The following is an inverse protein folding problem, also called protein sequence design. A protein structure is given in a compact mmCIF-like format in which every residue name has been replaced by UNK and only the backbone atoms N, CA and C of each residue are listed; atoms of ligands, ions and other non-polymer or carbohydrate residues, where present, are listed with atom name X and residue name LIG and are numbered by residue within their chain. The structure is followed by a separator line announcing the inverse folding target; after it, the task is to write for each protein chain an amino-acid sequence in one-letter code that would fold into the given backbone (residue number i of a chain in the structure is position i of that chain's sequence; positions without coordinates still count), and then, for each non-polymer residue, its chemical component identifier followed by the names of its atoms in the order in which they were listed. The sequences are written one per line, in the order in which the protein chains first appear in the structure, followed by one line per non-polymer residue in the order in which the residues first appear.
data_IF_894726094935
#
_entry.id   IF_894726094935
#
_cell.length_a   1.000
_cell.length_b   1.000
_cell.length_c   1.000
_cell.angle_alpha   90.00
_cell.angle_beta   90.00
_cell.angle_gamma   90.00
#
_symmetry.space_group_name_H-M   'P 1'
#
loop_
_entity.id
_entity.type
_entity.pdbx_description
1 polymer ?
#
# COMPACT_ATOMS: atom_id res chain seq x y z
N UNK A 1 -24.95 -34.22 -12.20
CA UNK A 1 -23.40 -33.86 -12.29
C UNK A 1 -23.59 -33.21 -13.62
N UNK A 2 -22.68 -32.02 -13.62
CA UNK A 2 -22.78 -31.24 -14.80
C UNK A 2 -21.42 -31.93 -15.64
N UNK A 3 -21.82 -31.66 -16.98
CA UNK A 3 -20.53 -32.63 -18.09
C UNK A 3 -19.75 -32.10 -18.14
N UNK A 4 -18.78 -32.79 -18.67
CA UNK A 4 -17.16 -32.04 -19.15
C UNK A 4 -17.07 -30.79 -19.99
N UNK A 5 -17.93 -30.74 -20.73
CA UNK A 5 -18.03 -29.45 -21.51
C UNK A 5 -18.81 -28.31 -20.89
N UNK A 6 -19.18 -28.19 -20.16
CA UNK A 6 -20.66 -27.28 -18.93
C UNK A 6 -19.42 -26.91 -18.16
N UNK A 7 -18.25 -27.97 -18.06
CA UNK A 7 -17.29 -27.10 -16.84
C UNK A 7 -16.17 -26.30 -17.38
N UNK A 8 -15.80 -26.59 -18.43
CA UNK A 8 -14.89 -25.94 -19.73
C UNK A 8 -15.72 -24.40 -19.92
N UNK A 9 -16.75 -24.67 -20.33
CA UNK A 9 -17.77 -23.07 -20.45
C UNK A 9 -18.05 -22.36 -19.02
N UNK A 10 -18.14 -23.01 -17.85
CA UNK A 10 -18.05 -22.66 -16.83
C UNK A 10 -16.23 -21.74 -16.20
N UNK A 11 -16.04 -22.80 -16.60
CA UNK A 11 -14.13 -21.87 -16.69
C UNK A 11 -13.55 -20.91 -17.53
N UNK A 12 -14.69 -21.04 -18.72
CA UNK A 12 -13.93 -20.10 -19.40
C UNK A 12 -14.87 -18.20 -19.07
N UNK A 13 -16.19 -18.59 -18.68
CA UNK A 13 -16.81 -17.53 -18.22
C UNK A 13 -16.35 -17.06 -17.06
N UNK A 14 -16.02 -17.88 -15.65
CA UNK A 14 -15.57 -17.36 -14.66
C UNK A 14 -14.05 -16.60 -14.77
N UNK A 15 -12.65 -17.15 -15.40
CA UNK A 15 -11.86 -16.73 -16.04
C UNK A 15 -12.25 -14.94 -16.77
N UNK A 16 -12.82 -14.75 -17.37
CA UNK A 16 -13.02 -13.83 -17.86
C UNK A 16 -13.76 -12.99 -17.06
N UNK A 17 -14.06 -13.14 -15.89
CA UNK A 17 -15.00 -12.07 -14.86
C UNK A 17 -13.85 -11.49 -13.95
N UNK A 18 -13.10 -12.08 -13.80
CA UNK A 18 -12.43 -11.99 -12.68
C UNK A 18 -10.73 -10.90 -13.11
N UNK A 19 -11.13 -10.33 -14.42
CA UNK A 19 -10.42 -9.26 -14.91
C UNK A 19 -10.02 -8.03 -14.42
N UNK A 20 -11.76 -7.87 -14.42
CA UNK A 20 -11.99 -6.34 -13.40
C UNK A 20 -11.41 -6.23 -11.76
N UNK A 21 -11.54 -7.91 -11.33
CA UNK A 21 -11.17 -7.74 -9.72
C UNK A 21 -9.59 -7.81 -10.06
N UNK A 22 -9.41 -8.28 -10.98
CA UNK A 22 -7.15 -8.55 -11.05
C UNK A 22 -6.84 -7.34 -11.42
N UNK A 23 -7.42 -6.14 -12.12
CA UNK A 23 -6.65 -5.40 -12.65
C UNK A 23 -7.36 -4.50 -11.14
N UNK A 24 -8.20 -4.28 -10.50
CA UNK A 24 -8.00 -3.97 -9.41
C UNK A 24 -6.94 -3.80 -8.24
N UNK A 25 -6.53 -5.12 -7.86
CA UNK A 25 -5.88 -5.67 -7.01
C UNK A 25 -4.31 -5.10 -7.65
N UNK A 26 -4.19 -4.78 -9.12
CA UNK A 26 -3.16 -4.50 -9.66
C UNK A 26 -2.81 -2.93 -9.00
N UNK A 27 -3.54 -2.11 -9.30
CA UNK A 27 -4.22 -1.06 -9.20
C UNK A 27 -4.05 -0.38 -7.53
N UNK A 28 -4.59 -1.22 -6.92
CA UNK A 28 -4.17 -1.04 -5.36
C UNK A 28 -2.63 -1.09 -4.92
N UNK A 29 -1.83 -2.08 -5.54
CA UNK A 29 -0.65 -2.36 -5.12
C UNK A 29 0.16 -0.90 -5.58
N UNK A 30 0.16 -0.85 -7.26
CA UNK A 30 0.67 -0.07 -7.66
C UNK A 30 0.75 1.41 -7.43
N UNK A 31 -0.51 1.62 -6.84
CA UNK A 31 -1.02 3.21 -6.43
C UNK A 31 0.04 3.52 -4.72
N UNK A 32 0.01 2.51 -4.24
CA UNK A 32 0.59 1.97 -2.68
C UNK A 32 1.62 2.24 -3.42
N UNK A 33 2.14 1.91 -3.67
CA UNK A 33 3.53 1.58 -4.13
C UNK A 33 4.23 3.02 -4.78
N UNK A 34 3.61 3.90 -5.56
CA UNK A 34 4.17 4.60 -6.04
C UNK A 34 3.73 5.67 -5.16
N UNK A 35 2.94 5.69 -3.95
CA UNK A 35 2.73 6.63 -3.05
C UNK A 35 3.94 6.68 -2.18
N UNK A 36 4.41 5.43 -1.82
CA UNK A 36 5.38 5.44 -0.85
C UNK A 36 6.80 5.63 -0.97
N UNK A 37 6.78 5.62 -2.44
CA UNK A 37 8.12 5.87 -3.35
C UNK A 37 8.01 7.80 -3.49
N UNK A 38 7.23 8.29 -2.75
CA UNK A 38 7.04 9.56 -2.89
C UNK A 38 7.84 10.66 -1.59
N UNK A 39 8.38 11.58 -2.46
CA UNK A 39 9.44 11.96 -1.61
C UNK A 39 9.11 12.56 -0.02
N UNK A 40 8.05 13.02 0.19
CA UNK A 40 7.72 13.39 1.63
C UNK A 40 7.33 12.17 2.40
N UNK A 41 6.99 10.51 1.88
CA UNK A 41 7.21 9.13 2.16
C UNK A 41 8.48 8.94 2.90
N UNK A 42 8.91 9.06 1.89
CA UNK A 42 10.65 8.28 1.79
C UNK A 42 11.23 9.34 2.91
N UNK A 43 10.82 11.11 2.70
CA UNK A 43 11.57 11.55 3.71
C UNK A 43 11.37 11.23 5.36
N UNK A 44 9.75 10.45 5.73
CA UNK A 44 9.37 10.46 6.81
C UNK A 44 9.99 9.09 6.99
N UNK A 45 10.03 8.63 6.14
CA UNK A 45 10.75 6.99 6.76
C UNK A 45 12.00 7.13 7.35
N UNK A 46 12.83 8.11 6.43
CA UNK A 46 14.44 8.34 6.86
C UNK A 46 14.09 8.75 8.39
N UNK A 47 13.33 9.57 8.70
CA UNK A 47 12.72 10.25 10.36
C UNK A 47 12.54 8.88 11.24
N UNK A 48 11.62 8.12 10.53
CA UNK A 48 11.54 6.86 11.27
C UNK A 48 12.48 6.26 11.54
N UNK A 49 13.73 5.80 10.69
CA UNK A 49 14.83 4.79 10.97
C UNK A 49 15.64 5.44 11.94
N UNK A 50 15.82 6.28 12.25
CA UNK A 50 16.79 7.15 12.87
C UNK A 50 15.90 7.05 14.86
N UNK A 51 15.05 7.28 14.67
CA UNK A 51 14.55 6.75 16.75
C UNK A 51 15.12 5.20 16.85
N UNK A 52 15.44 4.32 16.22
CA UNK A 52 15.91 3.01 17.45
C UNK A 52 17.28 3.28 16.93
N UNK A 53 17.25 2.97 19.02
CA UNK A 53 18.81 2.70 19.59
C UNK A 53 19.06 0.90 19.74
N UNK A 54 18.53 0.26 19.54
CA UNK A 54 18.53 -0.97 19.72
C UNK A 54 17.79 -2.00 18.41
N UNK A 55 17.87 -3.22 18.66
CA UNK A 55 17.33 -4.08 17.55
C UNK A 55 15.99 -4.17 18.56
N UNK A 56 15.92 -4.32 19.48
CA UNK A 56 14.13 -4.67 19.66
C UNK A 56 13.75 -3.46 19.45
N UNK A 57 13.49 -2.27 19.44
CA UNK A 57 13.18 -1.23 19.25
C UNK A 57 12.98 -0.95 17.78
N UNK A 58 13.79 -1.67 17.23
CA UNK A 58 14.08 -1.47 15.60
C UNK A 58 12.64 -2.40 14.98
N UNK A 59 12.58 -3.92 15.83
CA UNK A 59 11.28 -4.56 15.63
C UNK A 59 10.15 -4.21 15.94
N UNK A 60 10.26 -3.49 17.02
CA UNK A 60 8.57 -2.62 17.34
C UNK A 60 8.51 -1.53 16.39
N UNK A 61 9.17 -1.08 16.01
CA UNK A 61 9.06 -0.02 15.57
C UNK A 61 8.84 0.09 13.82
N UNK A 62 9.14 -1.30 13.57
CA UNK A 62 8.96 -1.59 11.85
C UNK A 62 7.59 -1.98 11.83
N UNK A 63 6.95 -3.18 13.34
CA UNK A 63 6.24 -3.60 12.88
C UNK A 63 5.04 -2.82 13.18
N UNK A 64 4.82 -1.66 14.53
CA UNK A 64 4.06 -0.63 14.54
C UNK A 64 3.75 0.17 13.09
N UNK A 65 4.87 0.74 12.51
CA UNK A 65 5.02 1.30 10.89
C UNK A 65 4.57 0.57 9.90
N UNK A 66 4.50 -0.86 9.92
CA UNK A 66 3.99 -1.46 9.01
C UNK A 66 2.70 -1.88 9.11
N UNK A 67 2.35 -1.93 10.35
CA UNK A 67 0.69 -2.36 10.52
C UNK A 67 -0.04 -1.04 10.27
N UNK A 68 0.27 0.07 10.76
CA UNK A 68 -0.09 1.33 10.39
C UNK A 68 -0.60 1.69 9.06
N UNK A 69 -0.01 1.35 8.16
CA UNK A 69 0.29 1.45 6.79
C UNK A 69 -0.91 0.29 5.93
N UNK A 70 -0.50 -0.92 6.59
CA UNK A 70 -0.90 -1.94 5.87
C UNK A 70 -2.91 -1.90 6.22
N UNK A 71 -2.92 -1.51 7.30
CA UNK A 71 -4.44 -0.66 7.73
C UNK A 71 -4.74 0.45 6.72
N UNK A 72 -4.46 1.02 6.48
CA UNK A 72 -4.64 2.07 5.14
C UNK A 72 -4.74 1.76 3.75
N UNK A 73 -3.82 0.95 3.25
CA UNK A 73 -3.47 0.21 2.29
C UNK A 73 -2.68 -0.91 1.77
N UNK A 74 -2.72 -2.08 1.94
CA UNK A 74 -1.63 -3.46 2.46
C UNK A 74 -1.21 -3.28 1.11
N UNK A 75 -0.92 -2.30 -0.38
CA UNK A 75 0.16 -2.57 -1.12
C UNK A 75 1.23 -1.78 -0.66
N UNK A 76 0.77 0.16 0.04
CA UNK A 76 1.37 0.85 0.73
C UNK A 76 2.41 0.49 1.35
N UNK A 77 1.69 -0.35 2.60
CA UNK A 77 2.68 -1.08 4.02
C UNK A 77 3.29 -1.84 3.33
N UNK A 78 2.90 -2.93 2.79
CA UNK A 78 4.38 -3.97 2.29
C UNK A 78 5.73 -3.06 1.86
N UNK A 79 5.34 -2.10 1.34
CA UNK A 79 6.28 -1.23 -0.02
C UNK A 79 7.23 -0.28 1.62
N UNK A 80 6.29 0.19 2.58
CA UNK A 80 6.93 1.18 3.67
C UNK A 80 7.71 -0.01 5.03
N UNK A 81 7.37 -1.72 4.72
CA UNK A 81 8.14 -2.43 5.61
C UNK A 81 9.21 -2.57 4.68
N UNK A 82 8.93 -3.04 3.40
CA UNK A 82 10.42 -3.35 2.78
C UNK A 82 11.25 -1.62 3.18
N UNK A 83 11.30 -1.20 2.87
CA UNK A 83 11.83 0.30 2.51
C UNK A 83 12.50 0.29 4.33
N UNK A 84 11.51 0.42 5.11
CA UNK A 84 12.09 0.22 6.54
C UNK A 84 12.70 -0.74 6.98
N UNK A 85 12.27 -2.15 7.06
CA UNK A 85 13.38 -3.08 6.89
C UNK A 85 14.99 -3.05 6.20
N UNK A 86 14.99 -2.59 4.83
CA UNK A 86 16.31 -2.00 4.26
C UNK A 86 16.83 -0.68 5.34
N UNK A 87 16.41 0.18 5.73
CA UNK A 87 17.22 1.18 5.90
C UNK A 87 17.59 1.01 7.25
N UNK A 88 16.69 0.28 8.62
CA UNK A 88 16.68 -0.07 9.72
C UNK A 88 17.76 -0.90 9.49
N UNK A 89 17.73 -2.17 8.94
CA UNK A 89 19.28 -3.25 8.79
C UNK A 89 20.39 -2.55 8.48
N UNK A 90 20.23 -1.62 7.94
CA UNK A 90 21.49 -0.99 7.69
C UNK A 90 22.09 0.02 8.34
N UNK A 91 21.66 0.66 9.65
CA UNK A 91 21.85 1.67 10.19
C UNK A 91 21.72 0.78 11.85
N UNK A 92 20.90 0.35 12.37
CA UNK A 92 20.88 -0.75 13.49
C UNK A 92 22.07 -1.83 13.32
N UNK A 93 23.02 -1.92 14.31
CA UNK A 93 24.31 -3.06 14.18
C UNK A 93 23.63 -4.49 15.39
N UNK A 94 23.96 -5.04 15.26
CA UNK A 94 23.36 -6.61 15.70
C UNK A 94 21.50 -7.03 15.45
N UNK A 95 20.86 -6.14 14.54
CA UNK A 95 20.07 -6.55 14.46
C UNK A 95 19.78 -7.55 13.19
N UNK A 96 18.97 -8.59 13.55
CA UNK A 96 18.69 -10.20 13.14
C UNK A 96 17.81 -9.56 11.52
N UNK A 97 18.32 -9.44 10.38
CA UNK A 97 17.42 -9.30 9.32
C UNK A 97 16.48 -9.99 9.06
N UNK A 98 16.36 -10.95 8.97
CA UNK A 98 15.15 -12.02 8.77
C UNK A 98 14.09 -11.88 9.41
N UNK A 99 14.02 -11.41 11.02
CA UNK A 99 13.48 -11.15 11.80
C UNK A 99 12.70 -9.72 11.73
N UNK A 100 13.67 -8.93 11.40
CA UNK A 100 13.12 -7.74 11.08
C UNK A 100 12.20 -7.57 9.47
N UNK A 101 12.59 -8.21 9.26
CA UNK A 101 11.35 -8.53 7.52
C UNK A 101 10.24 -9.24 7.89
N UNK A 102 10.29 -10.35 8.90
CA UNK A 102 8.99 -10.83 9.63
C UNK A 102 8.23 -9.55 10.12
N UNK A 103 8.67 -9.18 11.14
CA UNK A 103 7.92 -7.65 11.55
C UNK A 103 7.79 -6.91 10.46
N UNK A 104 8.13 -6.36 9.80
CA UNK A 104 7.60 -5.61 8.28
C UNK A 104 6.64 -6.47 7.66
N UNK A 105 6.57 -7.64 7.31
CA UNK A 105 5.19 -8.13 6.76
C UNK A 105 4.20 -8.45 7.69
N UNK A 106 4.62 -8.64 8.99
CA UNK A 106 3.66 -8.66 9.88
C UNK A 106 2.42 -7.56 9.69
N UNK A 107 2.37 -6.59 9.60
CA UNK A 107 1.41 -5.72 8.78
C UNK A 107 0.67 -5.92 8.42
N UNK A 108 0.59 -7.13 7.64
CA UNK A 108 -0.49 -7.68 6.27
C UNK A 108 -1.63 -8.76 7.22
N UNK A 109 -1.55 -8.72 8.78
CA UNK A 109 -2.37 -9.19 9.77
C UNK A 109 -3.69 -8.45 9.86
N UNK A 110 -3.46 -7.08 9.94
CA UNK A 110 -4.26 -6.01 9.78
C UNK A 110 -5.48 -5.44 8.31
N UNK A 111 -6.22 -5.48 8.33
CA UNK A 111 -7.07 -4.94 7.15
C UNK A 111 -7.90 -3.90 7.67
N UNK A 112 -8.37 -2.44 6.49
CA UNK A 112 -8.56 -1.27 6.73
C UNK A 112 -9.46 -0.92 5.72
N UNK A 113 -9.24 0.21 5.12
CA UNK A 113 -10.26 0.82 4.16
C UNK A 113 -9.27 -0.01 2.89
N UNK A 114 -8.50 -0.52 2.78
CA UNK A 114 -8.74 -1.00 1.47
C UNK A 114 -8.70 -2.70 1.17
N UNK A 115 -9.66 -3.30 2.10
CA UNK A 115 -9.71 -4.81 2.16
C UNK A 115 -10.44 -5.11 0.95
N UNK A 116 -10.13 -5.74 0.17
CA UNK A 116 -10.49 -6.04 -1.37
C UNK A 116 -12.53 -6.91 -1.26
N UNK A 117 -12.48 -7.82 -0.48
CA UNK A 117 -13.80 -8.55 -0.25
C UNK A 117 -14.90 -7.98 0.14
N UNK A 118 -13.88 -7.37 1.48
CA UNK A 118 -15.36 -6.47 2.34
C UNK A 118 -15.54 -4.94 1.56
N UNK A 119 -15.26 -4.51 0.94
CA UNK A 119 -15.44 -3.39 -0.34
C UNK A 119 -16.24 -3.87 -1.89
N UNK A 120 -15.91 -4.58 -1.94
CA UNK A 120 -16.12 -5.55 -3.17
C UNK A 120 -18.23 -6.11 -2.89
N UNK A 121 -18.02 -6.66 -1.03
CA UNK A 121 -19.46 -6.64 -0.70
C UNK A 121 -20.21 -5.86 -0.31
N UNK A 122 -19.82 -4.40 -0.09
CA UNK A 122 -20.43 -3.13 -0.09
C UNK A 122 -20.97 -2.62 -1.23
N UNK A 123 -20.04 -3.01 -2.28
CA UNK A 123 -20.49 -1.92 -3.97
C UNK A 123 -21.17 -2.87 -4.19
N UNK A 124 -22.95 -2.32 -5.05
CA UNK A 124 -23.77 -2.41 -5.57
C UNK A 124 -23.15 -3.54 -7.08
N UNK A 125 -24.24 -4.14 -7.48
CA UNK A 125 -23.98 -4.96 -8.94
C UNK A 125 -23.03 -6.28 -8.36
N UNK A 126 -21.96 -6.63 -7.26
CA UNK A 126 -21.18 -7.30 -7.26
C UNK A 126 -21.65 -8.68 -7.21
N UNK A 127 -20.41 -9.99 -7.83
CA UNK A 127 -21.09 -11.04 -7.57
C UNK A 127 -21.63 -11.66 -6.55
N UNK A 128 -21.02 -11.31 -5.23
CA UNK A 128 -21.77 -11.66 -4.26
C UNK A 128 -23.44 -11.84 -3.83
N UNK A 129 -23.88 -10.29 -4.39
CA UNK A 129 -25.11 -9.52 -3.82
C UNK A 129 -26.31 -10.83 -4.40
N UNK A 130 -26.31 -11.59 -5.19
CA UNK A 130 -27.38 -12.93 -5.54
C UNK A 130 -27.07 -13.55 -4.04
N UNK A 131 -26.14 -13.91 -4.13
CA UNK A 131 -25.62 -15.07 -2.77
C UNK A 131 -26.63 -14.25 -1.59
N UNK A 132 -26.08 -13.42 -1.35
CA UNK A 132 -26.17 -12.28 0.31
C UNK A 132 -27.49 -11.99 0.35
N UNK A 133 -28.05 -11.93 -0.57
CA UNK A 133 -29.55 -10.86 -0.94
C UNK A 133 -29.20 -9.40 -1.07
N UNK A 134 -28.10 -8.78 -1.30
CA UNK A 134 -27.54 -7.30 -1.01
C UNK A 134 -26.83 -6.97 -0.83
N UNK A 135 -26.43 -5.91 -1.09
CA UNK A 135 -24.56 -5.76 -0.43
C UNK A 135 -24.49 -5.85 1.16
N UNK A 136 -23.52 -6.13 1.49
CA UNK A 136 -23.02 -6.18 3.27
C UNK A 136 -22.54 -4.39 3.36
N UNK A 137 -22.76 -3.21 4.15
CA UNK A 137 -22.48 -2.34 4.24
C UNK A 137 -20.67 -2.41 5.08
N UNK A 138 -20.10 -1.81 4.52
CA UNK A 138 -18.75 -1.45 5.51
C UNK A 138 -18.66 -1.50 6.88
N UNK A 139 -19.71 -0.92 7.42
CA UNK A 139 -19.80 -0.80 8.64
C UNK A 139 -20.29 -2.00 9.67
N UNK A 140 -20.96 -3.44 8.61
CA UNK A 140 -21.32 -4.75 9.20
C UNK A 140 -19.93 -5.41 8.97
N UNK A 141 -18.88 -5.13 8.46
CA UNK A 141 -17.16 -5.76 8.31
C UNK A 141 -16.61 -4.82 8.60
N UNK A 142 -15.72 -3.75 8.24
CA UNK A 142 -14.51 -3.69 8.60
C UNK A 142 -14.63 -2.79 9.20
N UNK A 143 -15.66 -1.95 9.62
CA UNK A 143 -15.95 -0.96 10.64
C UNK A 143 -16.93 -1.47 12.06
N UNK A 144 -17.49 -2.33 12.08
CA UNK A 144 -17.96 -3.16 12.92
C UNK A 144 -17.03 -3.13 14.39
N UNK A 145 -17.49 -2.97 15.77
CA UNK A 145 -17.19 -2.70 16.56
C UNK A 145 -15.73 -3.83 17.28
N UNK A 146 -16.32 -5.46 16.82
CA UNK A 146 -15.49 -6.20 17.17
C UNK A 146 -14.82 -6.60 15.88
N UNK A 147 -14.54 -5.92 14.63
CA UNK A 147 -13.38 -5.99 14.20
C UNK A 147 -12.73 -4.55 14.57
N UNK A 148 -12.82 -3.99 15.31
CA UNK A 148 -11.87 -2.51 15.10
C UNK A 148 -10.99 -3.14 16.59
N UNK A 149 -12.21 -3.68 17.32
CA UNK A 149 -11.41 -4.48 18.93
C UNK A 149 -10.04 -5.26 18.23
N UNK A 150 -10.88 -6.35 17.81
CA UNK A 150 -9.46 -7.15 16.68
C UNK A 150 -8.36 -7.09 16.80
N UNK A 151 -8.72 -5.35 15.54
CA UNK A 151 -7.44 -4.87 14.96
C UNK A 151 -6.80 -4.37 16.19
N UNK A 152 -7.27 -3.39 17.17
CA UNK A 152 -6.46 -2.87 17.64
C UNK A 152 -5.85 -4.03 18.85
N UNK A 153 -6.30 -5.25 19.14
CA UNK A 153 -5.68 -6.34 19.81
C UNK A 153 -4.29 -6.89 19.40
N UNK A 154 -4.71 -6.82 17.63
CA UNK A 154 -3.80 -7.45 17.21
C UNK A 154 -2.45 -6.56 16.86
N UNK A 155 -2.85 -5.14 16.83
CA UNK A 155 -1.58 -4.05 16.77
C UNK A 155 -0.92 -3.92 18.05
N UNK A 156 -1.64 -3.96 19.19
CA UNK A 156 -1.04 -4.50 20.35
C UNK A 156 -0.01 -5.30 20.56
N UNK A 157 -0.57 -6.88 20.40
CA UNK A 157 -0.25 -8.01 20.75
C UNK A 157 1.12 -8.13 19.60
N UNK A 158 1.38 -7.83 18.58
CA UNK A 158 2.13 -8.17 17.62
C UNK A 158 3.04 -6.96 17.61
N UNK A 159 3.08 -5.66 18.44
CA UNK A 159 3.92 -4.46 18.58
C UNK A 159 4.79 -5.53 20.03
N UNK A 160 3.86 -5.86 20.55
CA UNK A 160 4.60 -5.90 21.87
C UNK A 160 5.16 -7.49 21.64
N UNK A 161 4.85 -8.34 20.79
CA UNK A 161 5.59 -9.68 20.58
C UNK A 161 7.30 -9.19 19.85
N UNK A 162 7.24 -8.66 19.11
CA UNK A 162 8.12 -7.69 17.99
C UNK A 162 9.31 -7.57 19.16
N UNK A 163 9.03 -6.37 20.10
CA UNK A 163 9.45 -5.84 20.79
C UNK A 163 10.79 -6.12 21.84
N UNK A 164 9.85 -8.06 22.04
CA UNK A 164 10.45 -9.00 23.01
C UNK A 164 11.08 -9.88 22.40
N UNK A 165 10.70 -10.52 21.04
CA UNK A 165 11.63 -11.17 20.66
C UNK A 165 12.91 -11.36 19.91
N UNK A 166 13.53 -12.74 20.11
CA UNK A 166 15.25 -12.38 20.18
C UNK A 166 15.10 -13.77 18.96
N UNK A 167 16.35 -13.53 18.15
CA UNK A 167 16.47 -14.71 16.83
C UNK A 167 16.75 -16.19 17.39
N UNK A 168 16.48 -16.42 16.43
CA UNK A 168 16.42 -18.16 17.40
C UNK A 168 18.26 -18.83 16.86
N UNK A 169 18.82 -18.07 16.79
CA UNK A 169 20.43 -18.64 16.42
C UNK A 169 21.01 -17.40 15.93
N UNK A 170 21.95 -17.37 15.34
CA UNK A 170 23.05 -16.86 15.21
C UNK A 170 22.68 -15.11 14.34
N UNK A 171 22.71 -14.20 14.60
CA UNK A 171 22.40 -13.13 14.45
C UNK A 171 23.69 -13.10 12.77
N UNK A 172 22.01 -12.69 11.94
CA UNK A 172 22.29 -12.65 10.46
C UNK A 172 21.76 -11.13 10.04
N UNK A 173 23.07 -10.17 9.86
CA UNK A 173 23.02 -8.63 9.50
C UNK A 173 22.64 -8.84 7.83
N UNK A 174 22.19 -7.23 8.21
CA UNK A 174 21.72 -6.93 6.36
C UNK A 174 23.04 -6.46 5.33
N UNK A 175 23.42 -6.90 4.92
CA UNK A 175 24.61 -6.49 3.94
C UNK A 175 23.78 -5.82 2.50
N UNK A 176 24.09 -4.62 2.54
CA UNK A 176 23.45 -3.50 1.39
C UNK A 176 24.41 -3.95 0.64
N UNK A 177 24.12 -4.43 -0.30
CA UNK A 177 24.33 -4.15 -1.82
C UNK A 177 24.57 -2.53 -1.99
N UNK A 178 25.72 -2.32 -2.89
CA UNK A 178 25.56 -0.36 -3.18
C UNK A 178 25.14 -0.65 -4.79
N UNK A 179 23.35 -0.51 -4.68
CA UNK A 179 23.21 -0.02 -6.20
C UNK A 179 23.12 1.69 -6.27
N UNK A 180 24.19 1.49 -6.60
CA UNK A 180 24.59 3.12 -7.14
C UNK A 180 24.49 3.22 -8.23
N UNK A 181 23.06 4.15 -9.20
CA UNK A 181 22.98 4.65 -9.97
C UNK A 181 21.96 5.32 -10.03
N UNK A 182 21.95 6.66 -9.25
CA UNK A 182 21.57 7.99 -9.46
C UNK A 182 21.59 7.88 -10.89
N UNK A 183 20.76 8.31 -11.71
CA UNK A 183 20.92 9.28 -12.87
C UNK A 183 20.93 10.68 -12.51
N UNK A 184 22.21 11.08 -13.29
CA UNK A 184 22.30 12.81 -13.15
C UNK A 184 21.05 13.32 -13.56
N UNK A 185 20.25 13.89 -13.26
CA UNK A 185 19.37 15.00 -13.79
C UNK A 185 19.71 15.75 -14.53
N UNK A 186 19.84 15.99 -15.55
CA UNK A 186 19.86 16.75 -16.62
C UNK A 186 19.81 18.24 -16.10
N UNK A 187 20.55 19.10 -16.24
CA UNK A 187 20.25 20.55 -15.83
C UNK A 187 19.43 21.26 -16.59
N UNK A 188 18.14 22.27 -15.83
CA UNK A 188 17.32 23.09 -16.30
C UNK A 188 17.19 23.55 -17.74
N UNK A 189 18.54 24.15 -17.80
CA UNK A 189 18.72 24.72 -18.84
C UNK A 189 19.17 23.79 -20.41
N UNK A 190 19.32 22.66 -20.19
CA UNK A 190 19.58 21.98 -21.44
C UNK A 190 18.61 20.96 -21.85
N UNK A 191 17.30 20.72 -20.73
CA UNK A 191 16.20 20.15 -21.16
C UNK A 191 15.51 20.77 -22.13
N UNK A 192 15.07 19.75 -22.89
CA UNK A 192 14.12 20.31 -24.55
C UNK A 192 12.95 20.87 -23.75
N UNK A 193 12.05 21.66 -24.31
CA UNK A 193 10.62 21.68 -24.00
C UNK A 193 9.67 20.32 -23.39
N UNK A 194 10.04 19.48 -24.19
CA UNK A 194 9.28 17.91 -23.74
C UNK A 194 9.46 17.84 -22.21
N UNK A 195 11.15 17.93 -22.02
CA UNK A 195 11.59 17.39 -20.48
C UNK A 195 11.24 18.59 -19.85
N UNK A 196 11.02 19.76 -20.09
CA UNK A 196 10.68 20.76 -19.35
C UNK A 196 9.31 20.71 -18.44
N UNK A 197 8.73 19.97 -19.82
CA UNK A 197 7.03 19.74 -19.04
C UNK A 197 6.82 18.52 -17.93
N UNK A 198 7.72 17.30 -18.54
CA UNK A 198 7.67 16.58 -17.49
C UNK A 198 8.32 16.51 -16.10
N UNK A 199 8.65 17.61 -16.40
CA UNK A 199 9.36 17.66 -14.70
C UNK A 199 9.00 19.28 -14.00
N UNK A 200 7.44 19.75 -14.99
CA UNK A 200 6.89 20.60 -14.55
C UNK A 200 5.71 19.86 -13.23
N UNK A 201 6.16 20.65 -12.29
CA UNK A 201 5.00 20.05 -10.97
C UNK A 201 3.71 20.47 -11.37
N UNK A 202 3.16 21.93 -11.84
CA UNK A 202 1.78 21.80 -12.80
C UNK A 202 1.17 21.06 -13.37
N UNK A 203 1.96 20.39 -14.04
CA UNK A 203 1.16 18.94 -14.93
C UNK A 203 0.69 17.96 -13.60
N UNK A 204 1.18 17.45 -12.93
CA UNK A 204 0.68 16.61 -11.50
C UNK A 204 -0.20 17.43 -10.97
N UNK A 205 -0.28 18.30 -10.53
CA UNK A 205 -1.55 19.22 -10.26
C UNK A 205 -2.87 19.36 -10.99
N UNK A 206 -2.50 19.69 -12.21
CA UNK A 206 -3.59 19.61 -13.22
C UNK A 206 -4.67 18.08 -13.60
N UNK A 207 -3.01 17.17 -13.58
CA UNK A 207 -4.03 16.12 -13.49
C UNK A 207 -4.82 15.05 -11.62
N UNK A 208 -3.82 15.46 -11.14
CA UNK A 208 -4.68 15.62 -9.69
C UNK A 208 -6.22 16.25 -9.30
N UNK A 209 -5.90 17.20 -10.03
CA UNK A 209 -7.64 17.89 -10.50
C UNK A 209 -8.47 17.25 -10.88
N UNK A 210 -8.60 16.32 -11.90
CA UNK A 210 -9.68 15.43 -11.89
C UNK A 210 -10.29 14.83 -11.22
N UNK A 211 -9.43 13.69 -10.55
CA UNK A 211 -9.54 12.87 -9.58
C UNK A 211 -10.37 13.10 -8.25
N UNK A 212 -8.97 14.59 -7.53
CA UNK A 212 -9.59 15.46 -6.52
C UNK A 212 -11.27 15.85 -6.41
N UNK A 213 -11.61 16.21 -7.84
CA UNK A 213 -13.16 17.05 -8.63
C UNK A 213 -14.23 15.60 -7.85
N UNK A 214 -13.52 14.46 -8.69
CA UNK A 214 -14.48 13.22 -8.64
C UNK A 214 -14.86 12.71 -7.49
N UNK A 215 -13.67 12.64 -6.76
CA UNK A 215 -13.74 12.30 -5.39
C UNK A 215 -15.08 13.21 -4.13
N UNK A 216 -14.73 15.00 -4.72
CA UNK A 216 -15.32 15.82 -3.60
C UNK A 216 -16.93 15.62 -4.30
N UNK A 217 -17.39 15.36 -6.10
CA UNK A 217 -18.91 15.08 -6.15
C UNK A 217 -19.29 14.25 -5.51
N UNK A 218 -18.62 12.74 -5.67
CA UNK A 218 -18.95 11.29 -4.87
C UNK A 218 -19.31 11.33 -3.52
N UNK A 219 -18.16 12.27 -2.73
CA UNK A 219 -18.82 12.28 -1.02
C UNK A 219 -19.91 12.94 -0.93
N UNK A 220 -19.66 14.01 -1.84
CA UNK A 220 -20.99 15.17 -1.49
C UNK A 220 -22.35 14.47 -2.17
N UNK A 221 -22.49 13.59 -2.77
CA UNK A 221 -23.40 12.84 -3.23
C UNK A 221 -24.32 12.04 -2.56
N UNK A 222 -23.10 11.08 -2.02
CA UNK A 222 -23.39 9.51 -1.62
C UNK A 222 -23.40 9.01 -0.57
N UNK A 223 -22.10 10.70 0.13
CA UNK A 223 -21.54 10.78 1.42
C UNK A 223 -20.37 9.60 1.62
N UNK A 224 -19.79 9.16 2.52
CA UNK A 224 -18.86 8.62 2.79
C UNK A 224 -18.57 6.77 2.59
N UNK A 225 -18.98 6.72 1.48
CA UNK A 225 -19.37 5.21 0.84
C UNK A 225 -18.00 4.87 0.19
N UNK A 226 -17.02 4.43 0.60
CA UNK A 226 -16.01 3.90 -0.14
C UNK A 226 -15.96 2.52 -0.36
N UNK A 227 -15.72 2.60 -1.68
CA UNK A 227 -15.55 1.42 -2.56
C UNK A 227 -14.13 1.26 -2.95
N UNK A 228 -14.01 0.35 -3.77
CA UNK A 228 -12.16 -0.11 -3.77
C UNK A 228 -11.59 0.58 -4.92
N UNK A 229 -12.77 1.09 -5.94
CA UNK A 229 -12.33 1.99 -6.78
C UNK A 229 -11.70 3.30 -6.19
N UNK A 230 -12.84 4.03 -5.03
CA UNK A 230 -12.29 5.36 -4.25
C UNK A 230 -11.03 5.14 -4.02
N UNK A 231 -11.02 4.01 -2.94
CA UNK A 231 -9.74 3.98 -1.93
C UNK A 231 -8.41 4.01 -3.41
N UNK A 232 -8.56 3.13 -4.57
CA UNK A 232 -7.47 3.75 -5.81
C UNK A 232 -7.17 4.71 -5.97
N UNK A 233 -8.67 5.26 -6.50
CA UNK A 233 -8.24 7.06 -6.76
C UNK A 233 -7.44 7.95 -5.89
N UNK A 234 -8.02 7.59 -4.68
CA UNK A 234 -7.05 8.56 -3.23
C UNK A 234 -5.73 8.28 -2.88
N UNK A 235 -5.61 6.96 -3.24
CA UNK A 235 -4.04 6.68 -3.36
C UNK A 235 -3.29 7.08 -4.83
N UNK A 236 -4.23 7.05 -5.99
CA UNK A 236 -3.47 7.72 -7.23
C UNK A 236 -2.96 9.22 -7.26
N UNK A 237 -4.27 9.86 -6.45
CA UNK A 237 -4.46 11.06 -6.18
C UNK A 237 -3.19 11.87 -5.30
N UNK A 238 -2.92 10.96 -4.03
CA UNK A 238 -2.12 11.45 -3.41
C UNK A 238 -0.56 11.19 -3.83
N UNK A 239 -0.56 9.99 -4.49
CA UNK A 239 0.92 9.87 -5.80
C UNK A 239 0.79 10.84 -6.85
N UNK A 240 -0.18 11.65 -7.24
CA UNK A 240 0.29 12.52 -8.53
C UNK A 240 0.88 13.47 -7.22
N UNK A 241 0.33 14.06 -6.45
CA UNK A 241 0.16 15.26 -5.59
C UNK A 241 1.62 15.52 -4.62
N UNK A 242 2.15 13.67 -4.09
CA UNK A 242 3.37 13.66 -3.64
C UNK A 242 4.31 13.92 -4.13
N UNK A 243 4.51 13.35 -5.69
CA UNK A 243 5.65 13.43 -6.71
C UNK A 243 5.42 14.95 -7.04
N UNK A 244 6.90 15.28 -6.89
CA UNK A 244 7.27 16.37 -7.58
C UNK A 244 7.31 16.63 -8.63
N UNK A 245 7.01 16.00 -9.88
CA UNK A 245 6.71 15.99 -11.25
C UNK A 245 6.30 15.28 -11.82
N UNK A 246 5.98 15.18 -13.41
CA UNK A 246 5.46 13.85 -13.82
C UNK A 246 6.44 12.53 -13.92
N UNK A 247 7.67 12.72 -14.69
CA UNK A 247 9.16 12.15 -14.30
C UNK A 247 9.19 11.40 -13.16
N UNK A 248 9.07 11.79 -11.99
CA UNK A 248 9.22 11.32 -10.62
C UNK A 248 8.00 10.14 -10.32
N UNK A 249 7.24 10.84 -11.12
CA UNK A 249 5.87 9.91 -10.81
C UNK A 249 6.48 8.62 -11.46
N UNK A 250 6.28 8.47 -12.75
CA UNK A 250 6.45 7.67 -13.79
C UNK A 250 7.65 6.44 -13.86
N UNK A 251 8.69 7.23 -12.65
CA UNK A 251 9.83 6.75 -12.71
C UNK A 251 9.20 5.61 -11.25
N UNK A 252 8.84 6.07 -10.13
CA UNK A 252 8.22 5.28 -9.48
C UNK A 252 7.30 4.23 -9.76
N UNK A 253 6.40 4.30 -10.85
CA UNK A 253 5.88 3.36 -11.75
C UNK A 253 6.69 2.38 -12.05
N UNK A 254 8.38 2.54 -12.48
CA UNK A 254 8.89 1.47 -13.75
C UNK A 254 9.57 0.84 -12.69
N UNK A 255 9.95 1.48 -11.35
CA UNK A 255 10.72 0.91 -9.98
C UNK A 255 9.99 -0.58 -9.71
#
# INVERSE_FOLDING_TARGET
GKGPTQMIQFWGKGYSSLFVFGMQMVLVLLTGYVLALSPLIKGLMSKITDLPKTPSQALGVTAAVSLIACYFNWGFGLVIGAILAREMGSKVKGLHFPLLVAAAYGGELVRGPSSSIPLVSATAGNFMEKITGGTIPVTATLYSWWNLLLTLAIFVLLFLVYLKMKPPGEIVEFKAEVITKKEEEKPWSEMSFAEKLEHAWIINAIFALFPLTYLFLNFQSLGFNLSLNLVILIFLTCGLLLHKHPTSYLSAVKE
#
